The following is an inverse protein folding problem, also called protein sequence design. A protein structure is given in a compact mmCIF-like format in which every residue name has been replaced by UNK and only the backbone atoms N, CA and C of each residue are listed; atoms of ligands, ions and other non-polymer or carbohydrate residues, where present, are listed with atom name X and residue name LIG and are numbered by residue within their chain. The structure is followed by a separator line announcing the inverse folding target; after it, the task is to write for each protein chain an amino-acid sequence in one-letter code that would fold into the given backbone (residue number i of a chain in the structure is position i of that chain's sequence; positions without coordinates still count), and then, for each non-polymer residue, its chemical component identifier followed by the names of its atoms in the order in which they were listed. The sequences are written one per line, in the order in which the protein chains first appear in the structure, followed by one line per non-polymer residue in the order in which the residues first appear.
data_IF_325683771645
#
_entry.id   IF_325683771645
#
_cell.length_a   1.000
_cell.length_b   1.000
_cell.length_c   1.000
_cell.angle_alpha   90.00
_cell.angle_beta   90.00
_cell.angle_gamma   90.00
#
_symmetry.space_group_name_H-M   'P 1'
#
loop_
_entity.id
_entity.type
_entity.pdbx_description
1 polymer ?
#
# COMPACT_ATOMS: atom_id res chain seq x y z
N UNK A 1 10.12 9.18 12.23
CA UNK A 1 10.06 9.31 10.76
C UNK A 1 8.23 9.09 10.82
N UNK A 2 7.55 10.34 10.92
CA UNK A 2 6.48 10.42 11.33
C UNK A 2 5.01 11.24 10.06
N UNK A 3 5.83 11.72 8.93
CA UNK A 3 5.32 12.27 8.11
C UNK A 3 4.24 11.42 7.75
N UNK A 4 3.98 9.93 7.11
CA UNK A 4 3.15 9.40 7.11
C UNK A 4 2.11 8.78 7.82
N UNK A 5 2.46 8.57 8.90
CA UNK A 5 1.16 8.73 10.14
C UNK A 5 -0.10 9.98 10.08
N UNK A 6 0.91 11.52 9.95
CA UNK A 6 0.31 12.47 9.94
C UNK A 6 -0.10 12.64 8.72
N UNK A 7 0.32 12.68 7.61
CA UNK A 7 -0.71 12.59 6.68
C UNK A 7 -2.08 11.79 6.58
N UNK A 8 -1.94 10.10 6.72
CA UNK A 8 -2.83 9.56 7.12
C UNK A 8 -3.80 10.08 8.41
N UNK A 9 -3.45 10.84 9.36
CA UNK A 9 -4.60 11.34 10.10
C UNK A 9 -4.89 12.60 9.16
N UNK A 10 -4.38 13.34 8.59
CA UNK A 10 -5.09 14.56 7.82
C UNK A 10 -6.33 14.03 6.52
N UNK A 11 -5.92 12.90 6.33
CA UNK A 11 -6.90 12.01 5.03
C UNK A 11 -7.92 11.56 6.45
N UNK A 12 -8.19 10.82 7.47
CA UNK A 12 -9.23 10.53 8.47
C UNK A 12 -9.77 11.90 8.72
N UNK A 13 -9.50 12.77 8.97
CA UNK A 13 -10.19 14.08 9.53
C UNK A 13 -10.22 14.89 8.64
N UNK A 14 -10.12 14.88 6.96
CA UNK A 14 -10.84 14.89 6.10
C UNK A 14 -12.21 13.98 5.86
N UNK A 15 -12.31 13.40 6.29
CA UNK A 15 -13.88 12.32 6.20
C UNK A 15 -13.51 11.23 5.42
N UNK A 16 -12.18 10.61 4.42
CA UNK A 16 -11.73 9.69 4.02
C UNK A 16 -11.29 8.75 4.60
N UNK A 17 -12.11 7.58 4.23
CA UNK A 17 -11.30 6.01 4.65
C UNK A 17 -9.59 5.57 4.11
N UNK A 18 -8.76 5.05 5.33
CA UNK A 18 -7.66 4.65 4.20
C UNK A 18 -7.35 3.09 4.11
N UNK A 19 -6.49 2.83 2.95
CA UNK A 19 -5.74 1.49 3.03
C UNK A 19 -4.43 1.37 2.86
N UNK A 20 -3.57 1.23 3.57
CA UNK A 20 -2.59 1.03 3.82
C UNK A 20 -2.06 -0.59 3.32
N UNK A 21 -1.08 -0.09 2.14
CA UNK A 21 -0.17 -1.21 2.21
C UNK A 21 1.07 -1.43 1.98
N UNK A 22 1.69 -2.45 2.35
CA UNK A 22 3.55 -2.96 2.40
C UNK A 22 3.85 -2.88 0.41
N UNK A 23 5.00 -2.24 0.21
CA UNK A 23 5.51 -2.61 -1.24
C UNK A 23 5.35 -3.78 -1.53
N UNK A 24 5.25 -5.06 -1.01
CA UNK A 24 5.49 -6.52 -1.41
C UNK A 24 4.21 -6.72 -1.20
N UNK A 25 2.97 -6.15 -1.00
CA UNK A 25 1.79 -6.54 -1.60
C UNK A 25 1.63 -6.74 -3.27
N UNK A 26 1.06 -8.17 -2.89
CA UNK A 26 0.55 -8.15 -4.50
C UNK A 26 -0.72 -8.32 -4.60
N UNK A 27 -1.52 -7.92 -5.79
CA UNK A 27 -2.73 -8.21 -5.97
C UNK A 27 -3.40 -8.64 -6.74
N UNK A 28 -4.13 -9.64 -7.09
CA UNK A 28 -4.62 -10.70 -7.51
C UNK A 28 -6.26 -10.29 -8.09
N UNK A 29 -6.28 -9.69 -7.34
CA UNK A 29 -7.86 -9.55 -7.64
C UNK A 29 -8.60 -7.66 -6.94
N UNK A 30 -9.51 -7.42 -6.87
CA UNK A 30 -10.33 -5.79 -6.17
C UNK A 30 -10.24 -6.32 -4.53
N UNK A 31 -9.63 -6.01 -3.73
CA UNK A 31 -9.63 -6.37 -2.54
C UNK A 31 -11.10 -5.62 -1.90
N UNK A 32 -11.90 -4.45 -2.33
CA UNK A 32 -12.41 -3.65 -1.95
C UNK A 32 -14.00 -4.91 -1.65
N UNK A 33 -14.11 -5.84 -2.68
CA UNK A 33 -15.55 -6.65 -2.71
C UNK A 33 -14.94 -7.21 -1.22
N UNK A 34 -14.19 -7.10 -0.59
CA UNK A 34 -14.00 -7.88 0.93
C UNK A 34 -13.67 -7.25 1.98
N UNK A 35 -13.64 -6.10 1.34
CA UNK A 35 -13.49 -5.03 2.78
C UNK A 35 -15.02 -4.34 3.44
N UNK A 36 -15.24 -4.55 4.38
CA UNK A 36 -16.46 -4.05 5.18
C UNK A 36 -16.61 -2.66 5.08
N UNK A 37 -17.73 -1.83 4.84
CA UNK A 37 -18.06 -0.58 5.18
C UNK A 37 -19.11 -0.45 6.15
N UNK A 38 -18.81 -1.44 7.24
CA UNK A 38 -19.88 -1.04 8.29
C UNK A 38 -18.55 -0.12 9.30
N UNK A 39 -19.63 0.95 9.72
CA UNK A 39 -18.77 2.01 10.57
C UNK A 39 -18.41 1.90 12.02
N UNK A 40 -19.17 0.87 12.19
CA UNK A 40 -18.93 0.43 13.55
C UNK A 40 -17.45 -0.44 13.92
N UNK A 41 -17.23 -0.84 12.54
CA UNK A 41 -15.84 -1.65 12.87
C UNK A 41 -14.62 -0.36 12.48
N UNK A 42 -13.41 -0.35 13.53
CA UNK A 42 -12.50 0.83 13.45
C UNK A 42 -11.54 0.39 12.37
N UNK A 43 -10.80 -0.76 12.78
CA UNK A 43 -9.55 -1.53 11.63
C UNK A 43 -10.24 -2.26 10.93
N UNK A 44 -9.88 -2.51 9.73
CA UNK A 44 -9.81 -3.82 9.54
C UNK A 44 -8.32 -4.31 8.88
N UNK A 45 -7.60 -5.74 8.84
CA UNK A 45 -6.22 -5.81 8.07
C UNK A 45 -6.29 -7.29 7.99
N UNK A 46 -5.10 -7.43 7.31
CA UNK A 46 -4.75 -8.94 7.51
C UNK A 46 -4.33 -9.74 8.81
N UNK A 47 -4.62 -11.07 8.84
CA UNK A 47 -4.59 -11.69 9.61
C UNK A 47 -2.69 -11.83 10.05
N UNK A 48 -2.12 -12.03 11.00
CA UNK A 48 -1.00 -12.29 11.80
C UNK A 48 -1.04 -13.29 12.61
N UNK A 49 -0.30 -14.28 12.98
CA UNK A 49 -0.25 -15.24 13.98
C UNK A 49 -1.88 -15.48 14.63
N UNK A 50 -3.02 -15.27 13.93
CA UNK A 50 -4.11 -15.93 14.19
C UNK A 50 -5.09 -14.39 15.35
N UNK A 51 -3.90 -13.84 16.04
CA UNK A 51 -4.60 -12.67 17.05
C UNK A 51 -3.95 -11.72 16.83
N UNK A 52 -2.85 -11.46 15.70
CA UNK A 52 -2.52 -10.12 15.73
C UNK A 52 -2.89 -9.62 14.17
N UNK A 53 -2.74 -8.50 14.00
CA UNK A 53 -2.83 -7.18 12.16
C UNK A 53 -1.74 -7.03 11.78
N UNK A 54 -1.36 -7.84 10.84
CA UNK A 54 -0.35 -7.69 9.81
C UNK A 54 -0.16 -5.91 9.33
N UNK A 55 0.91 -5.44 9.86
CA UNK A 55 1.20 -4.11 8.93
C UNK A 55 1.11 -3.95 7.48
N UNK A 56 1.54 -4.94 6.72
CA UNK A 56 1.03 -4.73 5.41
C UNK A 56 0.07 -4.19 5.21
N UNK A 57 -1.39 -4.69 5.47
CA UNK A 57 -2.60 -4.65 4.86
C UNK A 57 -3.66 -4.17 5.68
N UNK A 58 -3.99 -3.26 6.09
CA UNK A 58 -4.75 -2.12 6.95
C UNK A 58 -5.80 -1.47 6.28
N UNK A 59 -7.07 -1.26 7.13
CA UNK A 59 -7.89 -0.41 6.40
C UNK A 59 -8.53 0.41 7.63
N UNK A 60 -8.45 1.89 7.66
CA UNK A 60 -8.53 2.39 8.86
C UNK A 60 -10.28 3.74 8.62
N UNK A 61 -10.99 3.14 8.94
CA UNK A 61 -12.19 3.89 9.19
C UNK A 61 -12.48 5.39 9.52
N UNK A 62 -12.69 6.16 8.83
CA UNK A 62 -12.94 7.75 9.24
C UNK A 62 -14.18 7.84 10.39
N UNK A 63 -13.84 7.21 11.46
CA UNK A 63 -15.08 7.48 12.28
C UNK A 63 -14.08 7.98 13.81
N UNK A 64 -15.45 8.67 14.53
CA UNK A 64 -14.55 9.02 15.99
C UNK A 64 -13.21 8.23 16.33
N UNK A 65 -14.07 7.11 16.62
CA UNK A 65 -12.95 5.73 17.06
C UNK A 65 -11.71 5.59 15.85
N UNK A 66 -12.07 5.83 15.20
CA UNK A 66 -10.64 5.27 14.19
C UNK A 66 -9.93 6.54 14.19
N UNK A 67 -10.06 7.75 14.15
CA UNK A 67 -9.36 8.84 14.33
C UNK A 67 -8.49 8.96 15.92
N UNK A 68 -9.47 8.45 16.75
CA UNK A 68 -8.51 8.27 18.47
C UNK A 68 -7.72 6.90 18.10
N UNK A 69 -7.93 5.74 17.65
CA UNK A 69 -6.99 4.79 17.46
C UNK A 69 -5.45 5.07 16.90
N UNK A 70 -5.98 6.28 15.68
CA UNK A 70 -4.89 6.41 14.68
C UNK A 70 -4.15 7.56 15.53
N UNK A 71 -4.06 8.57 16.76
CA UNK A 71 -3.82 8.90 17.30
C UNK A 71 -3.07 8.78 18.09
N UNK A 72 -3.78 7.71 18.41
CA UNK A 72 -2.40 6.67 19.81
C UNK A 72 -1.26 6.16 19.58
N UNK A 73 -1.73 5.85 18.30
CA UNK A 73 -0.68 5.04 16.91
C UNK A 73 0.47 6.14 17.25
N UNK A 74 -0.19 7.67 16.23
CA UNK A 74 1.12 8.31 16.08
C UNK A 74 1.55 8.83 17.92
N UNK A 75 1.23 8.55 18.68
CA UNK A 75 1.80 9.19 20.04
C UNK A 75 2.53 7.93 20.97
N UNK A 76 2.27 6.52 20.22
CA UNK A 76 2.72 5.64 20.28
C UNK A 76 4.34 5.88 19.49
N UNK A 77 4.50 5.73 18.51
CA UNK A 77 5.80 5.76 17.48
C UNK A 77 6.26 6.82 17.82
N UNK A 78 5.46 8.37 18.80
CA UNK A 78 6.37 9.83 18.75
C UNK A 78 7.43 9.01 20.04
N UNK A 79 6.71 8.13 21.15
CA UNK A 79 7.56 7.78 22.09
C UNK A 79 8.60 6.95 21.09
N UNK A 80 8.30 6.18 20.88
CA UNK A 80 9.12 4.94 20.31
C UNK A 80 10.71 5.60 19.60
N UNK A 81 10.35 6.63 19.08
CA UNK A 81 11.45 7.56 18.18
C UNK A 81 11.94 8.22 19.77
N UNK A 82 12.12 8.77 20.63
CA UNK A 82 12.46 9.08 21.81
C UNK A 82 13.09 8.04 22.71
N UNK A 83 12.50 6.41 22.80
CA UNK A 83 13.00 5.60 23.57
C UNK A 83 14.49 4.98 22.61
N UNK A 84 14.32 5.34 21.30
CA UNK A 84 14.92 4.41 20.65
C UNK A 84 16.50 5.23 20.18
N UNK A 85 16.03 6.96 20.55
CA UNK A 85 16.97 7.52 20.60
C UNK A 85 17.91 7.80 21.54
N UNK A 86 17.15 8.07 22.86
CA UNK A 86 18.02 7.79 24.30
C UNK A 86 18.35 6.39 24.61
N UNK A 87 18.70 5.57 23.61
CA UNK A 87 18.53 4.44 24.01
C UNK A 87 18.41 3.21 24.91
N UNK A 88 16.96 3.67 25.77
CA UNK A 88 16.42 3.02 26.61
C UNK A 88 15.64 2.05 26.20
N UNK A 89 16.14 1.52 25.01
CA UNK A 89 15.34 -0.14 24.58
C UNK A 89 16.92 -0.82 24.67
N UNK A 90 18.17 -0.51 25.04
CA UNK A 90 18.87 -1.00 25.67
C UNK A 90 18.83 -1.03 27.18
N UNK A 91 18.76 -0.61 27.99
CA UNK A 91 18.28 -0.57 29.40
C UNK A 91 17.38 -1.53 29.41
N UNK A 92 15.89 -1.26 28.45
CA UNK A 92 14.89 -2.08 29.14
C UNK A 92 14.55 -3.56 28.46
N UNK A 93 16.14 -4.05 27.53
CA UNK A 93 16.21 -5.29 27.06
C UNK A 93 14.77 -5.30 25.53
N UNK A 94 14.54 -4.37 25.65
CA UNK A 94 13.76 -4.48 23.90
C UNK A 94 14.13 -4.43 22.63
N UNK A 95 13.34 -5.51 21.91
CA UNK A 95 14.57 -5.80 20.32
C UNK A 95 13.65 -4.42 19.72
N UNK A 96 14.41 -4.20 18.69
CA UNK A 96 13.86 -3.11 17.85
C UNK A 96 12.62 -3.24 16.97
N UNK A 97 12.05 -4.39 16.96
CA UNK A 97 10.76 -4.82 16.34
C UNK A 97 9.58 -4.32 17.37
N UNK A 98 9.75 -4.38 18.67
CA UNK A 98 9.18 -3.89 19.28
C UNK A 98 8.63 -2.27 18.99
N UNK A 99 9.47 -1.17 18.33
CA UNK A 99 9.15 -0.19 18.12
C UNK A 99 8.85 0.23 16.68
N UNK A 100 7.83 -0.76 16.39
CA UNK A 100 7.40 -0.60 14.94
C UNK A 100 5.92 -0.19 14.97
N UNK A 101 5.36 0.50 13.63
CA UNK A 101 3.92 1.06 14.06
C UNK A 101 2.85 -0.38 14.37
N UNK A 102 3.33 -1.47 13.37
CA UNK A 102 1.95 -2.56 13.23
C UNK A 102 2.37 -3.14 15.12
N UNK A 103 3.44 -3.11 16.26
CA UNK A 103 3.10 -3.26 17.53
C UNK A 103 2.06 -2.26 18.53
N UNK A 104 2.38 -0.27 17.72
CA UNK A 104 1.50 0.44 18.08
C UNK A 104 -0.22 -0.05 17.55
N UNK A 105 0.01 -0.33 16.97
CA UNK A 105 -1.59 -1.09 16.54
C UNK A 105 -2.18 -2.22 17.12
N UNK A 106 -1.43 -3.11 16.98
CA UNK A 106 -1.91 -4.50 17.69
C UNK A 106 -1.83 -4.05 19.67
N UNK A 107 -0.88 -3.15 19.85
CA UNK A 107 -1.29 -2.81 21.72
C UNK A 107 -2.33 -2.33 22.08
N UNK A 108 -3.26 -1.67 20.79
CA UNK A 108 -4.74 -1.37 21.02
C UNK A 108 -5.99 -2.23 19.93
N UNK A 109 -5.68 -3.36 19.98
CA UNK A 109 -6.34 -4.16 18.96
C UNK A 109 -7.08 -4.58 19.96
N UNK A 110 -7.01 -4.86 21.34
CA UNK A 110 -7.94 -5.82 22.51
C UNK A 110 -9.16 -4.32 22.99
N UNK A 111 -8.70 -3.20 22.52
CA UNK A 111 -10.18 -2.38 22.70
C UNK A 111 -10.95 -1.54 21.64
N UNK A 112 -10.60 -2.68 20.79
CA UNK A 112 -11.20 -2.00 19.54
C UNK A 112 -11.41 -2.39 18.84
N UNK A 113 -12.77 -2.30 17.92
CA UNK A 113 -13.58 -3.02 17.25
C UNK A 113 -13.11 -3.07 15.92
N UNK A 114 -12.77 -4.74 15.74
CA UNK A 114 -11.57 -4.99 14.59
C UNK A 114 -12.19 -5.65 13.61
N UNK A 115 -11.87 -5.82 12.03
CA UNK A 115 -12.62 -7.45 11.62
C UNK A 115 -10.99 -7.56 10.77
N UNK A 116 -10.76 -8.85 11.15
CA UNK A 116 -9.93 -9.61 10.45
C UNK A 116 -10.37 -10.28 9.15
N UNK A 117 -9.69 -9.91 8.33
CA UNK A 117 -9.74 -10.12 6.78
C UNK A 117 -9.28 -12.22 6.54
N UNK A 118 -9.65 -12.60 5.71
CA UNK A 118 -9.58 -14.41 5.57
C UNK A 118 -8.09 -14.27 5.36
N UNK A 119 -7.64 -15.38 6.40
CA UNK A 119 -6.43 -15.69 6.12
C UNK A 119 -5.60 -16.64 4.77
N UNK A 120 -6.95 -17.55 4.04
CA UNK A 120 -7.05 -17.35 2.97
C UNK A 120 -7.09 -17.38 1.41
N UNK A 121 -7.69 -15.46 1.77
CA UNK A 121 -8.22 -14.61 0.73
C UNK A 121 -6.71 -13.31 0.99
N UNK A 122 -6.16 -13.11 2.11
CA UNK A 122 -5.47 -12.13 2.21
C UNK A 122 -4.15 -13.52 2.90
N UNK A 123 -3.65 -14.09 2.63
CA UNK A 123 -2.52 -15.07 3.13
C UNK A 123 -1.10 -14.03 3.47
N UNK A 124 -0.47 -14.03 4.70
CA UNK A 124 0.76 -14.04 4.50
C UNK A 124 1.96 -14.43 3.43
N UNK A 125 3.45 -14.42 2.93
CA UNK A 125 3.87 -15.02 2.56
C UNK A 125 4.29 -16.65 2.78
N UNK A 126 4.63 -16.81 3.85
CA UNK A 126 4.43 -18.07 4.21
C UNK A 126 3.46 -19.04 4.32
N UNK A 127 2.39 -18.34 4.69
CA UNK A 127 0.84 -19.32 3.87
C UNK A 127 0.85 -19.54 2.71
N UNK A 128 1.01 -18.73 1.24
CA UNK A 128 1.03 -18.56 0.32
C UNK A 128 2.16 -19.43 -0.15
N UNK A 129 3.30 -19.06 -0.11
CA UNK A 129 4.90 -19.78 -0.97
C UNK A 129 5.32 -20.65 -0.36
N UNK A 130 4.93 -21.02 1.18
CA UNK A 130 5.38 -21.94 1.49
C UNK A 130 4.55 -23.17 1.78
N UNK A 131 3.77 -22.98 2.19
CA UNK A 131 2.56 -24.01 3.02
C UNK A 131 1.53 -24.10 2.40
N UNK A 132 1.04 -23.18 0.79
CA UNK A 132 0.41 -23.35 -0.22
C UNK A 132 -1.58 -23.44 0.54
N UNK A 133 -1.29 -22.69 1.92
CA UNK A 133 -2.70 -22.43 2.31
C UNK A 133 -3.77 -22.64 1.44
N UNK A 134 -4.02 -21.37 0.33
CA UNK A 134 -4.89 -21.18 -0.11
C UNK A 134 -4.86 -22.37 -1.29
N UNK A 135 -3.75 -22.66 -2.05
CA UNK A 135 -3.84 -23.55 -3.07
C UNK A 135 -4.08 -24.86 -2.61
N UNK A 136 -3.99 -25.38 -1.64
CA UNK A 136 -4.63 -27.23 -1.12
C UNK A 136 -6.14 -27.00 -1.30
N UNK A 137 -6.83 -25.81 -0.96
CA UNK A 137 -8.71 -25.37 -0.77
C UNK A 137 -9.18 -25.61 -2.21
N UNK A 138 -7.86 -24.69 -3.43
CA UNK A 138 -8.82 -24.33 -4.46
C UNK A 138 -8.92 -22.81 -4.51
N UNK A 139 -8.28 -22.02 -3.30
CA UNK A 139 -8.98 -20.69 -3.69
C UNK A 139 -7.86 -19.67 -4.30
N UNK A 140 -8.09 -19.06 -5.32
CA UNK A 140 -7.27 -17.72 -5.82
C UNK A 140 -7.14 -16.93 -4.01
N UNK A 141 -5.94 -16.41 -4.11
CA UNK A 141 -5.97 -15.13 -2.79
C UNK A 141 -6.60 -13.82 -4.09
N UNK A 142 -6.78 -12.67 -3.14
CA UNK A 142 -6.84 -11.27 -3.37
C UNK A 142 -5.87 -10.75 -3.07
N UNK A 143 -5.46 -10.70 -1.83
CA UNK A 143 -4.08 -9.97 -1.87
C UNK A 143 -3.02 -11.03 -1.09
N UNK A 144 -1.58 -11.10 -1.75
CA UNK A 144 -0.10 -11.78 -0.86
C UNK A 144 0.64 -10.61 -0.30
N UNK A 145 0.54 -11.08 0.86
CA UNK A 145 1.93 -10.04 1.52
C UNK A 145 3.19 -10.47 1.60
N UNK A 146 4.15 -10.17 1.15
CA UNK A 146 5.23 -11.02 1.17
C UNK A 146 6.43 -11.07 2.71
N UNK A 147 5.95 -10.46 3.74
CA UNK A 147 6.51 -10.09 4.75
C UNK A 147 7.21 -11.13 5.12
N UNK A 148 7.43 -13.03 4.73
CA UNK A 148 8.37 -13.81 5.62
C UNK A 148 9.49 -13.43 4.82
N UNK A 149 9.92 -12.80 3.62
CA UNK A 149 11.23 -12.97 3.86
C UNK A 149 12.33 -11.67 3.73
N UNK A 150 13.69 -11.81 4.00
CA UNK A 150 14.25 -10.54 4.30
C UNK A 150 15.61 -10.56 2.99
N UNK A 151 15.48 -9.38 2.68
CA UNK A 151 15.92 -8.66 1.64
C UNK A 151 15.65 -8.09 0.40
N UNK A 152 15.32 -7.58 -0.15
CA UNK A 152 14.68 -7.11 -1.67
C UNK A 152 15.11 -8.48 -3.42
N UNK A 153 16.41 -8.92 -3.23
CA UNK A 153 17.13 -9.81 -3.74
C UNK A 153 15.89 -10.67 -3.99
N UNK A 154 15.99 -11.69 -2.64
CA UNK A 154 15.26 -12.29 -2.13
C UNK A 154 13.49 -12.29 -2.46
N UNK A 155 13.29 -11.36 -2.35
CA UNK A 155 11.54 -10.71 -2.51
C UNK A 155 11.12 -10.74 -4.24
N UNK A 156 12.68 -10.26 -4.86
CA UNK A 156 11.92 -10.03 -6.19
C UNK A 156 12.27 -11.69 -7.22
N UNK A 157 13.34 -12.54 -6.68
CA UNK A 157 13.64 -14.08 -6.84
C UNK A 157 12.66 -14.61 -6.55
N UNK A 158 11.94 -14.90 -5.30
CA UNK A 158 10.41 -15.37 -5.06
C UNK A 158 9.53 -15.07 -6.32
N UNK A 159 9.23 -13.83 -6.28
CA UNK A 159 7.82 -12.99 -7.20
C UNK A 159 8.05 -13.59 -8.60
N UNK A 160 9.55 -13.49 -8.85
CA UNK A 160 9.70 -14.19 -10.29
C UNK A 160 9.36 -15.70 -10.40
N UNK A 161 10.26 -16.67 -9.08
CA UNK A 161 10.08 -18.00 -9.20
C UNK A 161 8.30 -18.41 -9.31
N UNK A 162 7.51 -17.50 -9.22
CA UNK A 162 5.87 -18.20 -9.18
C UNK A 162 4.74 -16.77 -9.97
N UNK A 163 5.90 -16.43 -10.90
CA UNK A 163 5.64 -15.51 -12.26
C UNK A 163 4.75 -15.07 -11.62
N UNK A 164 4.59 -14.07 -10.98
CA UNK A 164 4.22 -12.81 -9.77
C UNK A 164 4.98 -11.42 -10.34
N UNK A 165 6.21 -11.25 -10.73
CA UNK A 165 7.24 -10.25 -11.34
C UNK A 165 7.61 -10.73 -12.25
N UNK A 166 7.66 -9.47 -13.76
CA UNK A 166 8.10 -9.84 -14.99
C UNK A 166 9.86 -9.84 -14.51
N UNK A 167 10.39 -10.94 -14.81
CA UNK A 167 11.93 -10.67 -15.42
C UNK A 167 12.21 -9.59 -16.31
N UNK A 168 13.53 -9.05 -15.85
CA UNK A 168 13.31 -7.93 -16.47
C UNK A 168 14.07 -8.22 -18.29
N UNK A 169 13.62 -9.63 -19.03
CA UNK A 169 13.60 -10.18 -19.91
C UNK A 169 11.97 -9.28 -20.45
N UNK A 170 12.02 -9.44 -21.91
CA UNK A 170 10.69 -8.95 -22.81
C UNK A 170 9.48 -10.47 -22.78
N UNK A 171 9.79 -10.89 -22.00
CA UNK A 171 8.70 -11.99 -21.99
C UNK A 171 7.79 -12.09 -20.73
N UNK A 172 6.39 -11.50 -20.73
CA UNK A 172 5.77 -12.22 -19.46
C UNK A 172 5.11 -13.03 -19.66
N UNK A 173 5.67 -13.87 -19.27
CA UNK A 173 4.62 -15.47 -19.30
C UNK A 173 3.07 -15.08 -19.04
N UNK A 174 2.16 -15.13 -19.43
CA UNK A 174 0.64 -15.23 -18.72
C UNK A 174 0.64 -16.06 -17.99
N UNK A 175 0.15 -15.34 -16.74
CA UNK A 175 -0.25 -15.86 -15.77
C UNK A 175 -1.08 -17.04 -15.42
N UNK A 176 -1.51 -17.68 -16.63
CA UNK A 176 -2.46 -19.05 -16.99
C UNK A 176 -1.60 -20.33 -17.07
N UNK A 177 -0.11 -19.77 -17.44
CA UNK A 177 0.77 -20.85 -17.88
C UNK A 177 1.80 -20.83 -16.34
N UNK A 178 1.50 -20.18 -15.34
CA UNK A 178 2.42 -20.32 -14.12
C UNK A 178 1.13 -20.36 -12.73
N UNK A 179 0.29 -20.37 -12.68
CA UNK A 179 -0.99 -20.67 -11.64
C UNK A 179 -2.13 -21.35 -11.77
N UNK A 180 -2.48 -22.16 -11.54
CA UNK A 180 -3.91 -23.44 -12.09
C UNK A 180 -5.00 -22.65 -11.70
N UNK A 181 -5.10 -21.37 -12.02
CA UNK A 181 -6.28 -20.83 -11.95
C UNK A 181 -7.20 -20.33 -12.72
N UNK A 182 -8.20 -20.72 -13.08
CA UNK A 182 -8.83 -20.64 -14.55
C UNK A 182 -10.02 -19.07 -14.20
N UNK A 183 -8.96 -17.91 -14.83
CA UNK A 183 -9.42 -16.79 -14.57
C UNK A 183 -10.70 -16.32 -15.38
N UNK A 184 -11.88 -16.74 -14.59
CA UNK A 184 -13.10 -16.39 -15.40
C UNK A 184 -12.92 -14.98 -16.34
N UNK A 185 -13.25 -14.77 -17.41
CA UNK A 185 -13.38 -13.63 -18.58
C UNK A 185 -14.35 -12.61 -17.64
N UNK A 186 -13.29 -11.26 -16.96
CA UNK A 186 -14.52 -10.45 -16.71
C UNK A 186 -14.03 -9.21 -18.01
N UNK A 187 -15.35 -8.98 -18.54
CA UNK A 187 -15.89 -7.86 -19.72
C UNK A 187 -15.58 -6.51 -18.76
N UNK A 188 -15.22 -5.77 -19.52
CA UNK A 188 -14.35 -4.41 -19.50
C UNK A 188 -12.97 -3.86 -18.76
N UNK A 189 -12.44 -2.89 -20.10
CA UNK A 189 -11.51 -2.12 -19.40
C UNK A 189 -11.08 -1.79 -18.21
N UNK A 190 -10.34 -1.78 -17.01
CA UNK A 190 -10.40 -1.51 -15.65
C UNK A 190 -9.67 0.13 -15.97
N UNK A 191 -10.24 1.02 -15.80
CA UNK A 191 -10.04 2.41 -15.43
C UNK A 191 -9.29 2.87 -13.99
N UNK A 192 -7.77 3.17 -13.77
CA UNK A 192 -7.49 3.33 -12.81
C UNK A 192 -7.01 4.94 -13.03
N UNK A 193 -7.76 5.09 -11.58
CA UNK A 193 -7.22 6.52 -11.37
C UNK A 193 -6.09 6.87 -10.25
N UNK A 194 -5.23 7.36 -10.87
CA UNK A 194 -4.07 7.57 -9.69
C UNK A 194 -4.19 8.76 -9.38
N UNK A 195 -4.19 9.66 -8.08
CA UNK A 195 -3.90 10.90 -7.70
C UNK A 195 -2.54 10.78 -7.01
N UNK A 196 -1.55 12.03 -7.19
CA UNK A 196 -0.33 12.24 -6.68
C UNK A 196 -0.77 12.98 -5.90
N UNK A 197 -0.16 13.25 -4.89
CA UNK A 197 0.24 14.09 -3.89
C UNK A 197 2.03 14.15 -3.78
N UNK A 198 1.68 15.06 -4.38
CA UNK A 198 3.91 15.09 -4.63
C UNK A 198 4.05 16.30 -3.65
N UNK A 199 2.95 17.10 -2.39
CA UNK A 199 3.49 17.52 -1.36
C UNK A 199 4.76 18.26 -1.53
N UNK A 200 5.29 19.71 -2.20
CA UNK A 200 6.10 20.20 -2.79
C UNK A 200 7.44 19.44 -3.33
N UNK A 201 7.22 18.15 -3.72
CA UNK A 201 8.36 17.20 -4.06
C UNK A 201 8.41 16.97 -5.64
N UNK A 202 8.41 18.50 -6.14
CA UNK A 202 8.79 18.57 -7.50
C UNK A 202 9.60 17.40 -8.25
N UNK A 203 10.93 17.13 -8.14
CA UNK A 203 11.72 15.97 -8.59
C UNK A 203 11.06 14.53 -8.49
N UNK A 204 10.48 14.50 -6.97
CA UNK A 204 9.66 12.88 -7.03
C UNK A 204 8.94 12.91 -7.81
N UNK A 205 8.11 14.03 -8.16
CA UNK A 205 6.56 13.80 -9.19
C UNK A 205 7.41 13.62 -10.30
N UNK A 206 8.39 14.43 -11.03
CA UNK A 206 9.44 13.91 -11.63
C UNK A 206 9.97 12.88 -12.12
N UNK A 207 10.71 12.31 -10.92
CA UNK A 207 11.51 10.82 -11.46
C UNK A 207 10.15 9.47 -11.24
N UNK A 208 8.78 9.89 -11.07
CA UNK A 208 7.68 9.19 -11.14
C UNK A 208 7.24 9.14 -12.61
N UNK A 209 7.04 10.25 -12.84
CA UNK A 209 6.61 10.55 -14.56
C UNK A 209 7.80 9.58 -15.23
N UNK A 210 8.99 10.04 -15.64
CA UNK A 210 9.70 9.68 -16.37
C UNK A 210 9.66 8.20 -15.93
N UNK A 211 9.68 7.49 -14.95
CA UNK A 211 9.53 6.24 -14.33
C UNK A 211 8.38 5.08 -15.10
N UNK A 212 7.26 6.09 -15.48
CA UNK A 212 6.06 5.47 -15.98
C UNK A 212 5.81 5.85 -17.51
N UNK A 213 7.01 7.21 -17.77
CA UNK A 213 7.11 6.59 -19.47
C UNK A 213 7.99 5.81 -20.00
N UNK A 214 9.13 5.37 -19.62
CA UNK A 214 10.37 4.27 -19.53
C UNK A 214 9.27 2.92 -18.93
N UNK A 215 8.62 3.04 -18.18
CA UNK A 215 8.00 1.32 -18.09
C UNK A 215 7.32 0.98 -19.33
N UNK A 216 7.65 -0.68 -19.76
CA UNK A 216 7.28 -0.70 -20.86
C UNK A 216 5.99 -1.95 -20.68
N UNK A 217 5.24 -1.61 -20.81
CA UNK A 217 3.68 -2.00 -20.94
C UNK A 217 3.54 -3.15 -21.69
N UNK A 218 4.23 -3.64 -22.71
CA UNK A 218 4.12 -4.92 -23.50
C UNK A 218 2.62 -4.94 -24.51
N UNK A 219 2.56 -3.89 -25.14
CA UNK A 219 1.78 -3.33 -25.65
C UNK A 219 0.31 -3.08 -25.08
N UNK A 220 0.24 -3.17 -23.96
CA UNK A 220 -0.95 -3.25 -22.56
C UNK A 220 -1.06 -1.23 -22.81
N UNK A 221 -2.57 -0.90 -22.33
CA UNK A 221 -2.43 0.17 -22.12
C UNK A 221 -3.28 0.29 -21.16
N UNK A 222 -2.83 1.58 -20.12
CA UNK A 222 -3.70 1.51 -18.86
C UNK A 222 -4.05 3.15 -18.88
N UNK A 223 -5.16 3.37 -18.78
CA UNK A 223 -5.82 4.97 -18.94
C UNK A 223 -5.52 5.01 -17.64
N UNK A 224 -4.76 6.27 -17.08
CA UNK A 224 -4.53 6.21 -16.01
C UNK A 224 -4.97 8.18 -16.19
N UNK A 225 -5.73 8.72 -15.06
CA UNK A 225 -5.97 9.35 -14.52
C UNK A 225 -5.15 10.18 -13.53
N UNK A 226 -4.29 11.02 -13.84
CA UNK A 226 -3.31 11.46 -13.12
C UNK A 226 -3.91 13.40 -12.39
N UNK A 227 -3.90 13.13 -10.89
CA UNK A 227 -4.49 14.40 -10.63
C UNK A 227 -3.12 15.13 -9.93
N UNK A 228 -2.34 16.24 -9.55
CA UNK A 228 -1.48 16.59 -9.44
C UNK A 228 -1.77 17.85 -8.07
N UNK A 229 -1.26 17.44 -6.77
CA UNK A 229 -1.40 18.64 -5.96
C UNK A 229 -0.45 20.02 -6.13
N UNK A 230 -1.06 21.46 -6.22
CA UNK A 230 -0.40 22.92 -6.80
C UNK A 230 0.44 23.48 -5.34
N UNK A 231 1.67 23.58 -5.45
CA UNK A 231 2.96 24.16 -4.28
C UNK A 231 1.32 24.96 -3.37
N UNK A 232 2.04 25.18 -2.40
CA UNK A 232 1.42 26.24 -1.40
C UNK A 232 1.54 27.82 -2.12
N UNK A 233 0.26 28.21 -1.24
CA UNK A 233 -0.09 29.46 -1.85
C UNK A 233 1.16 30.21 -1.91
N UNK A 234 1.94 30.03 -0.76
CA UNK A 234 3.35 30.76 -0.03
C UNK A 234 4.24 30.36 -1.01
N UNK A 235 4.48 29.63 -1.79
CA UNK A 235 5.43 28.99 -2.73
C UNK A 235 6.47 30.31 -3.73
N UNK A 236 7.06 30.33 -3.55
CA UNK A 236 8.22 31.46 -4.41
C UNK A 236 7.70 31.26 -5.80
N UNK A 237 8.50 32.50 -6.34
CA UNK A 237 8.19 32.45 -8.06
C UNK A 237 8.62 31.88 -9.13
N UNK A 238 9.97 31.33 -8.29
CA UNK A 238 10.91 30.07 -9.38
C UNK A 238 10.21 28.53 -8.95
N UNK A 239 9.45 28.65 -7.86
CA UNK A 239 8.72 27.24 -7.82
C UNK A 239 7.45 26.62 -8.37
N UNK A 240 6.78 28.36 -8.28
CA UNK A 240 5.87 28.16 -8.83
C UNK A 240 5.85 28.13 -10.56
N UNK A 241 7.04 28.75 -10.96
CA UNK A 241 7.50 28.24 -12.56
C UNK A 241 7.65 27.00 -12.66
N UNK A 242 8.62 26.34 -12.20
CA UNK A 242 8.77 25.06 -12.22
C UNK A 242 7.49 24.22 -12.07
N UNK A 243 6.82 24.01 -11.27
CA UNK A 243 5.53 23.64 -11.24
C UNK A 243 4.82 23.71 -12.54
N UNK A 244 4.47 24.61 -13.28
CA UNK A 244 3.75 25.33 -14.25
C UNK A 244 4.17 24.50 -15.57
N UNK A 245 5.73 24.11 -15.39
CA UNK A 245 6.28 23.33 -16.74
C UNK A 245 5.86 21.76 -16.41
N UNK A 246 5.58 21.34 -15.09
CA UNK A 246 5.86 19.93 -15.37
C UNK A 246 4.07 19.83 -15.31
N UNK A 247 3.45 21.04 -14.99
CA UNK A 247 1.86 20.21 -15.50
C UNK A 247 1.47 20.57 -16.97
N UNK A 248 1.78 21.34 -17.86
CA UNK A 248 2.29 21.57 -19.11
C UNK A 248 2.65 20.19 -19.60
N UNK A 249 3.58 19.59 -19.21
CA UNK A 249 3.77 18.02 -19.47
C UNK A 249 2.98 16.90 -19.03
N UNK A 250 1.97 17.53 -17.94
CA UNK A 250 1.29 16.08 -17.36
C UNK A 250 -0.38 16.36 -18.46
N UNK A 251 -0.64 17.94 -19.52
CA UNK A 251 -1.99 17.98 -19.53
C UNK A 251 -2.23 18.52 -19.04
N UNK A 252 -2.78 20.11 -19.15
CA UNK A 252 -3.67 21.13 -18.19
C UNK A 252 -5.18 19.67 -17.39
N UNK A 253 -4.94 19.79 -16.25
CA UNK A 253 -5.82 18.67 -15.66
C UNK A 253 -7.34 18.31 -15.92
N UNK A 254 -7.92 19.28 -16.42
CA UNK A 254 -9.21 19.11 -16.89
C UNK A 254 -9.71 18.02 -17.99
N UNK A 255 -9.16 16.57 -17.77
CA UNK A 255 -10.20 15.73 -18.78
C UNK A 255 -9.52 15.39 -19.68
N UNK A 256 -8.47 14.94 -20.31
CA UNK A 256 -7.69 14.14 -21.24
C UNK A 256 -6.93 13.70 -20.41
N UNK A 257 -7.41 11.96 -20.84
CA UNK A 257 -6.50 10.93 -20.81
C UNK A 257 -4.99 10.63 -21.10
N UNK A 258 -3.93 10.99 -20.53
CA UNK A 258 -2.83 10.71 -20.82
C UNK A 258 -2.57 9.24 -21.28
N UNK A 259 -2.32 8.95 -22.71
CA UNK A 259 -2.47 7.54 -22.79
C UNK A 259 -0.70 7.35 -22.10
N UNK A 260 -0.78 6.56 -21.66
CA UNK A 260 0.83 6.17 -21.86
C UNK A 260 1.03 5.06 -22.70
N UNK A 261 1.77 4.84 -23.69
CA UNK A 261 2.26 3.65 -24.54
C UNK A 261 3.40 2.77 -24.12
#
# INVERSE_FOLDING_TARGET
MTYRLEFLMRVLRAGFHFLSADMDTVWLSNPFNYISYDTSITIQGQTHKQTKMSGGFIIIHATSKGLKLWQDVIKCQNQNLVDLREQQHLQRKRPTSDFTEQECINNRLNTTEMNLLDPYLFPDGRSFFDLHRPQSRGIVPVVIHGNWLVGLEAKIKRLQSWNLLASTGSSCDPLENGIPYSLSKRSNPVRIRIRILAYNRLQSLQRLLESLQAANYLNDSVALDISVDRPSSEAGSSEKKRWKQVMEYVGDGETHPSKFK
#
